data_IF_322331365018
#
_entry.id   IF_322331365018
#
_cell.length_a   1.000
_cell.length_b   1.000
_cell.length_c   1.000
_cell.angle_alpha   90.00
_cell.angle_beta   90.00
_cell.angle_gamma   90.00
#
_symmetry.space_group_name_H-M   'P 1'
#
loop_
_entity.id
_entity.type
_entity.pdbx_description
1 polymer ?
#
# COMPACT_ATOMS: atom_id res chain seq x y z
N UNK A 1 -21.48 46.01 42.77
CA UNK A 1 -21.72 44.80 42.55
C UNK A 1 -21.61 44.12 41.43
N UNK A 2 -21.43 44.84 40.13
CA UNK A 2 -22.06 44.77 38.56
C UNK A 2 -20.91 44.32 37.42
N UNK A 3 -19.95 44.30 37.59
CA UNK A 3 -18.91 44.16 36.64
C UNK A 3 -18.32 43.03 36.19
N UNK A 4 -18.25 42.29 37.19
CA UNK A 4 -18.15 40.67 36.96
C UNK A 4 -18.83 40.24 36.35
N UNK A 5 -20.18 40.00 35.99
CA UNK A 5 -21.05 40.04 34.92
C UNK A 5 -20.96 40.46 33.82
N UNK A 6 -20.39 41.66 33.03
CA UNK A 6 -20.02 41.89 31.91
C UNK A 6 -19.09 41.37 31.61
N UNK A 7 -17.53 40.99 32.11
CA UNK A 7 -16.79 40.03 31.46
C UNK A 7 -17.17 38.67 31.07
N UNK A 8 -17.41 38.13 32.13
CA UNK A 8 -18.18 36.66 31.83
C UNK A 8 -19.14 36.73 30.37
N UNK A 9 -20.21 38.21 30.96
CA UNK A 9 -21.01 37.50 29.17
C UNK A 9 -20.38 37.96 27.93
N UNK A 10 -19.45 38.87 27.79
CA UNK A 10 -18.91 39.35 26.89
C UNK A 10 -17.92 37.97 26.00
N UNK A 11 -17.17 37.51 27.53
CA UNK A 11 -15.94 36.17 26.91
C UNK A 11 -16.87 34.87 26.52
N UNK A 12 -18.31 34.86 26.95
CA UNK A 12 -18.95 33.48 26.38
C UNK A 12 -19.84 34.35 25.51
N UNK A 13 -20.11 34.93 25.04
CA UNK A 13 -20.67 35.67 23.67
C UNK A 13 -19.67 36.06 22.43
N UNK A 14 -18.16 36.35 22.93
CA UNK A 14 -17.21 35.93 22.24
C UNK A 14 -16.96 34.37 21.33
N UNK A 15 -16.47 33.55 22.55
CA UNK A 15 -16.62 32.15 22.40
C UNK A 15 -17.58 31.63 21.54
N UNK A 16 -19.05 32.15 21.91
CA UNK A 16 -19.76 31.36 20.91
C UNK A 16 -20.40 32.10 19.31
N UNK A 17 -19.67 33.47 19.38
CA UNK A 17 -19.83 33.96 18.08
C UNK A 17 -18.46 32.86 17.41
N UNK A 18 -17.26 33.09 18.15
CA UNK A 18 -16.13 31.85 17.54
C UNK A 18 -16.45 30.25 17.17
N UNK A 19 -17.18 29.86 17.80
CA UNK A 19 -17.89 28.79 17.82
C UNK A 19 -18.80 28.72 16.91
N UNK A 20 -19.29 29.51 16.55
CA UNK A 20 -20.26 29.42 15.37
C UNK A 20 -19.93 29.93 14.12
N UNK A 21 -18.89 31.01 13.60
CA UNK A 21 -18.38 31.14 12.73
C UNK A 21 -17.46 29.59 12.16
N UNK A 22 -16.86 28.90 13.57
CA UNK A 22 -16.02 27.97 13.06
C UNK A 22 -16.95 26.85 12.25
N UNK A 23 -17.96 26.35 12.68
CA UNK A 23 -19.48 25.67 12.22
C UNK A 23 -19.76 26.20 11.02
N UNK A 24 -19.96 27.47 10.42
CA UNK A 24 -20.38 27.88 9.41
C UNK A 24 -19.13 27.59 8.06
N UNK A 25 -18.07 28.11 8.66
CA UNK A 25 -16.68 27.87 7.72
C UNK A 25 -16.63 26.52 7.57
N UNK A 26 -16.55 24.98 8.37
CA UNK A 26 -16.56 23.93 7.87
C UNK A 26 -17.73 23.69 6.95
N UNK A 27 -19.02 24.32 7.25
CA UNK A 27 -19.89 23.59 6.47
C UNK A 27 -19.67 24.34 5.08
N UNK A 28 -19.90 25.65 5.10
CA UNK A 28 -19.21 26.13 3.32
C UNK A 28 -18.20 25.18 2.92
N UNK A 29 -16.94 25.07 3.42
CA UNK A 29 -15.96 24.11 2.91
C UNK A 29 -16.68 22.78 2.31
N UNK A 30 -17.56 22.33 3.43
CA UNK A 30 -17.90 20.79 2.79
C UNK A 30 -19.02 20.91 1.88
N UNK A 31 -19.33 22.18 1.60
CA UNK A 31 -20.37 21.99 0.10
C UNK A 31 -19.39 22.68 -0.69
N UNK A 32 -19.03 23.67 -1.07
CA UNK A 32 -18.25 23.88 -1.82
C UNK A 32 -16.94 24.38 -2.04
N UNK A 33 -16.04 23.77 -1.32
CA UNK A 33 -14.84 23.33 -1.59
C UNK A 33 -14.58 22.30 -0.57
N UNK A 34 -14.66 21.37 -1.00
CA UNK A 34 -14.45 20.04 0.08
C UNK A 34 -13.45 19.45 -0.08
N UNK A 35 -12.52 19.17 0.92
CA UNK A 35 -11.16 19.10 0.44
C UNK A 35 -10.76 17.49 1.09
N UNK A 36 -9.90 16.60 0.36
CA UNK A 36 -9.92 15.33 0.98
C UNK A 36 -9.47 15.40 2.23
N UNK A 37 -10.03 14.21 3.24
CA UNK A 37 -9.81 14.03 4.67
C UNK A 37 -9.15 12.94 4.88
N UNK A 38 -8.53 12.96 5.82
CA UNK A 38 -7.46 11.54 6.08
C UNK A 38 -8.23 10.21 6.51
N UNK A 39 -7.81 9.66 5.94
CA UNK A 39 -8.28 7.51 6.06
C UNK A 39 -7.12 7.26 7.28
N UNK A 40 -5.85 8.05 7.31
CA UNK A 40 -4.84 7.09 7.80
C UNK A 40 -4.98 7.41 9.32
N UNK A 41 -4.49 5.81 10.33
CA UNK A 41 -4.57 6.29 11.77
C UNK A 41 -3.41 5.89 11.93
N UNK A 42 -2.44 5.40 13.11
CA UNK A 42 -1.47 4.80 13.51
C UNK A 42 -1.99 4.12 15.39
N UNK A 43 -1.58 3.04 15.22
CA UNK A 43 -1.46 2.08 17.06
C UNK A 43 -0.04 2.48 17.88
N UNK A 44 -0.82 2.33 18.85
CA UNK A 44 -0.01 2.76 20.01
C UNK A 44 1.37 2.21 19.63
N UNK A 45 1.49 1.26 19.26
CA UNK A 45 2.99 0.36 18.73
C UNK A 45 3.55 1.16 17.80
N UNK A 46 2.78 1.53 17.12
CA UNK A 46 3.60 3.03 15.89
C UNK A 46 3.37 1.84 14.67
N UNK A 47 2.52 1.29 14.38
CA UNK A 47 1.94 0.64 13.19
C UNK A 47 1.31 2.08 12.31
N UNK A 48 1.20 2.33 10.84
CA UNK A 48 0.38 2.84 10.31
C UNK A 48 -0.35 2.44 9.36
N UNK A 49 -1.69 2.38 9.84
CA UNK A 49 -3.13 1.38 8.85
C UNK A 49 -4.18 2.55 8.50
N UNK A 50 -4.67 1.99 8.06
CA UNK A 50 -6.36 2.76 7.81
C UNK A 50 -7.08 3.56 9.21
N UNK A 51 -7.43 3.72 9.52
CA UNK A 51 -8.67 3.99 10.64
C UNK A 51 -9.47 3.10 10.63
N UNK A 52 -10.26 1.91 11.59
CA UNK A 52 -10.74 1.18 11.67
C UNK A 52 -12.26 1.58 11.30
N UNK A 53 -13.40 0.71 10.60
CA UNK A 53 -14.60 0.93 11.02
C UNK A 53 -14.64 2.35 10.65
N UNK A 54 -13.99 3.16 9.44
CA UNK A 54 -14.00 4.06 8.69
C UNK A 54 -15.21 4.29 7.72
N UNK A 55 -15.62 4.83 6.98
CA UNK A 55 -16.59 5.05 6.04
C UNK A 55 -16.51 6.39 5.52
N UNK A 56 -15.95 6.56 4.29
CA UNK A 56 -15.85 8.61 3.47
C UNK A 56 -15.61 8.01 2.24
N UNK A 57 -16.27 9.29 1.74
CA UNK A 57 -16.62 10.17 0.34
C UNK A 57 -15.31 10.72 0.07
N UNK A 58 -14.50 10.07 -1.07
CA UNK A 58 -13.24 10.69 -1.01
C UNK A 58 -13.00 11.44 -2.19
N UNK A 59 -13.89 13.07 -2.56
CA UNK A 59 -13.84 13.84 -3.59
C UNK A 59 -12.48 13.61 -4.70
N UNK A 60 -11.29 13.96 -4.06
CA UNK A 60 -10.13 13.70 -5.02
C UNK A 60 -10.12 12.87 -6.18
N UNK A 61 -10.87 11.35 -5.48
CA UNK A 61 -10.82 10.04 -6.39
C UNK A 61 -12.01 9.91 -7.06
N UNK A 62 -13.06 10.25 -6.14
CA UNK A 62 -14.47 10.34 -6.63
C UNK A 62 -14.84 8.98 -5.99
N UNK A 63 -14.30 8.39 -4.98
CA UNK A 63 -14.47 6.58 -4.75
C UNK A 63 -15.42 7.06 -3.16
N UNK A 64 -15.63 5.85 -2.76
CA UNK A 64 -16.07 5.69 -1.24
C UNK A 64 -15.08 4.62 -0.91
N UNK A 65 -14.80 4.96 0.47
CA UNK A 65 -13.62 4.16 1.44
C UNK A 65 -14.28 4.05 2.11
N UNK A 66 -14.62 2.42 2.57
CA UNK A 66 -15.19 1.86 4.08
C UNK A 66 -13.81 0.85 4.20
N UNK A 67 -13.45 0.75 5.48
CA UNK A 67 -12.27 -0.15 6.82
C UNK A 67 -12.98 -1.01 7.50
N UNK A 68 -12.64 -2.26 7.28
CA UNK A 68 -12.85 -2.47 8.60
C UNK A 68 -12.18 -3.02 10.22
N UNK A 69 -13.04 -3.69 10.79
CA UNK A 69 -12.08 -3.86 12.44
C UNK A 69 -10.64 -3.53 12.46
N UNK A 70 -9.89 -3.76 11.54
CA UNK A 70 -8.65 -4.06 11.50
C UNK A 70 -8.03 -2.98 11.00
N UNK A 71 -8.68 -1.87 10.25
CA UNK A 71 -7.88 -0.87 9.58
C UNK A 71 -7.42 -0.78 8.17
N UNK A 72 -8.15 -2.00 7.15
CA UNK A 72 -7.53 -2.34 5.91
C UNK A 72 -8.81 -1.92 5.39
N UNK A 73 -8.91 -1.88 4.01
CA UNK A 73 -10.01 -1.02 2.48
C UNK A 73 -10.17 -2.61 2.37
N UNK A 74 -11.26 -3.15 3.28
CA UNK A 74 -11.37 -4.70 3.02
C UNK A 74 -12.76 -5.35 3.80
N UNK A 75 -13.43 -6.74 3.09
CA UNK A 75 -14.34 -6.65 4.41
C UNK A 75 -13.58 -7.55 5.41
N UNK A 76 -14.63 -7.72 6.59
CA UNK A 76 -14.23 -8.15 7.80
C UNK A 76 -13.90 -9.31 7.66
N UNK A 77 -12.93 -9.96 8.36
CA UNK A 77 -11.87 -11.36 8.45
C UNK A 77 -11.96 -11.62 9.90
N UNK A 78 -12.29 -12.49 9.95
CA UNK A 78 -11.85 -13.71 11.57
C UNK A 78 -10.64 -14.33 11.50
N UNK A 79 -10.04 -13.27 12.82
CA UNK A 79 -9.09 -14.41 13.70
C UNK A 79 -8.93 -15.54 13.34
N UNK A 80 -7.64 -16.20 13.48
CA UNK A 80 -7.63 -18.17 13.58
C UNK A 80 -7.57 -18.72 12.24
N UNK A 81 -7.16 -20.03 12.47
CA UNK A 81 -7.21 -20.72 11.21
C UNK A 81 -8.65 -20.79 10.71
N UNK A 82 -8.50 -20.90 9.39
CA UNK A 82 -9.71 -21.71 8.57
C UNK A 82 -9.39 -22.95 7.81
N UNK A 83 -9.85 -24.16 8.24
CA UNK A 83 -9.86 -25.15 7.25
C UNK A 83 -10.45 -25.28 6.56
N UNK A 84 -11.22 -24.60 5.87
CA UNK A 84 -12.48 -24.84 5.20
C UNK A 84 -11.82 -23.89 3.53
N UNK A 85 -10.87 -22.78 3.97
CA UNK A 85 -10.57 -21.71 2.76
C UNK A 85 -8.95 -22.07 2.87
N UNK A 86 -8.93 -21.38 1.76
CA UNK A 86 -7.37 -21.00 1.13
C UNK A 86 -7.16 -19.72 1.51
N UNK A 87 -6.50 -19.12 2.32
CA UNK A 87 -6.06 -17.76 3.03
C UNK A 87 -4.98 -17.32 2.74
N UNK A 88 -5.37 -16.02 1.97
CA UNK A 88 -3.71 -15.25 1.79
C UNK A 88 -3.76 -13.95 2.11
N UNK A 89 -2.78 -13.56 2.50
CA UNK A 89 -2.37 -12.22 3.33
C UNK A 89 -1.85 -11.43 2.27
N UNK A 90 -2.29 -10.53 1.62
CA UNK A 90 -1.63 -9.65 0.74
C UNK A 90 -1.47 -8.84 1.62
N UNK A 91 0.00 -8.18 1.32
CA UNK A 91 0.73 -7.38 1.84
C UNK A 91 1.04 -6.27 0.76
N UNK A 92 1.19 -4.85 1.18
CA UNK A 92 1.25 -4.20 -0.23
C UNK A 92 1.17 -2.59 0.48
N UNK A 93 1.28 -1.48 -0.77
CA UNK A 93 1.12 -0.16 -0.40
C UNK A 93 -0.14 0.60 -0.92
N UNK A 94 -0.44 1.59 -1.44
CA UNK A 94 -1.00 2.41 -2.48
C UNK A 94 -1.94 1.55 -3.16
N UNK A 95 -0.99 0.60 -4.39
CA UNK A 95 -1.57 0.24 -5.43
C UNK A 95 -2.52 -1.14 -4.85
N UNK A 96 -2.29 -1.48 -3.59
CA UNK A 96 -3.19 -2.83 -2.80
C UNK A 96 -4.30 -1.79 -2.12
N UNK A 97 -4.17 -0.70 -1.47
CA UNK A 97 -5.33 -0.27 -0.87
C UNK A 97 -6.44 0.81 -1.85
N UNK A 98 -5.49 0.67 -3.08
CA UNK A 98 -6.50 1.09 -4.11
C UNK A 98 -7.50 2.53 -4.39
N UNK A 99 -7.12 3.26 -3.54
CA UNK A 99 -8.47 4.64 -3.18
C UNK A 99 -8.60 5.56 -4.80
N UNK A 100 -7.57 4.88 -5.66
CA UNK A 100 -7.99 5.58 -6.88
C UNK A 100 -9.61 4.96 -7.70
N UNK A 101 -9.52 3.55 -7.06
CA UNK A 101 -10.44 2.42 -7.73
C UNK A 101 -11.49 2.30 -7.03
N UNK A 102 -13.06 1.96 -6.65
CA UNK A 102 -13.96 1.65 -6.32
C UNK A 102 -13.21 0.21 -5.94
N UNK A 103 -13.72 -0.09 -4.44
CA UNK A 103 -13.17 -1.90 -4.20
C UNK A 103 -13.35 -2.52 -4.86
N UNK A 104 -14.28 -2.83 -5.60
CA UNK A 104 -14.90 -3.72 -6.39
C UNK A 104 -14.43 -4.26 -7.30
N UNK A 105 -13.57 -3.34 -7.82
CA UNK A 105 -12.78 -3.17 -9.12
C UNK A 105 -11.01 -3.27 -8.80
N UNK A 106 -11.06 -3.33 -7.45
CA UNK A 106 -9.46 -2.95 -7.08
C UNK A 106 -8.79 -4.64 -6.74
N UNK A 107 -7.77 -4.61 -7.19
CA UNK A 107 -7.09 -6.04 -7.40
C UNK A 107 -7.39 -6.94 -6.43
N UNK A 108 -7.88 -6.19 -4.70
CA UNK A 108 -7.68 -7.30 -3.74
C UNK A 108 -9.08 -8.46 -3.78
N UNK A 109 -9.87 -7.59 -4.53
CA UNK A 109 -11.41 -7.88 -4.06
C UNK A 109 -11.77 -9.05 -6.31
N UNK A 110 -11.01 -8.62 -6.88
CA UNK A 110 -10.82 -8.89 -8.18
C UNK A 110 -9.70 -10.21 -8.36
N UNK A 111 -8.68 -10.60 -7.55
CA UNK A 111 -7.86 -11.77 -7.03
C UNK A 111 -8.68 -12.39 -6.52
N UNK A 112 -9.55 -12.30 -5.41
CA UNK A 112 -10.00 -13.08 -4.86
C UNK A 112 -11.06 -13.95 -5.59
N UNK A 113 -12.02 -13.59 -6.44
CA UNK A 113 -13.09 -13.79 -7.21
C UNK A 113 -12.39 -15.22 -8.43
N UNK A 114 -10.96 -14.45 -8.92
CA UNK A 114 -10.71 -14.94 -10.19
C UNK A 114 -10.23 -16.24 -9.83
N UNK A 115 -9.23 -16.06 -8.50
CA UNK A 115 -8.90 -17.30 -7.72
C UNK A 115 -9.51 -18.27 -7.58
N UNK A 116 -10.70 -17.89 -6.84
CA UNK A 116 -11.93 -18.92 -6.30
C UNK A 116 -12.21 -19.90 -7.71
N UNK A 117 -12.98 -19.03 -8.36
CA UNK A 117 -13.08 -19.37 -10.20
C UNK A 117 -11.92 -20.60 -10.53
N UNK A 118 -10.67 -20.07 -10.36
CA UNK A 118 -9.55 -20.62 -11.10
C UNK A 118 -9.35 -22.01 -10.54
N UNK A 119 -9.06 -21.97 -8.89
CA UNK A 119 -9.02 -22.96 -8.13
C UNK A 119 -10.00 -24.19 -7.97
N UNK A 120 -11.34 -23.74 -7.52
CA UNK A 120 -12.55 -24.33 -7.39
C UNK A 120 -12.66 -24.70 -5.92
N UNK A 121 -12.29 -23.44 -5.41
CA UNK A 121 -12.23 -23.48 -3.87
C UNK A 121 -12.18 -22.35 -3.49
N UNK A 122 -12.85 -22.52 -2.05
CA UNK A 122 -13.12 -21.06 -1.82
C UNK A 122 -11.55 -20.67 -1.09
N UNK A 123 -11.62 -19.56 -1.38
CA UNK A 123 -10.46 -18.18 -0.95
C UNK A 123 -10.79 -17.15 -0.48
N UNK A 124 -10.30 -17.01 0.71
CA UNK A 124 -10.40 -15.82 1.19
C UNK A 124 -8.87 -14.68 1.11
N UNK A 125 -8.71 -13.53 0.57
CA UNK A 125 -7.44 -12.73 0.37
C UNK A 125 -7.79 -11.19 1.04
N UNK A 126 -7.48 -11.27 2.57
CA UNK A 126 -7.08 -10.35 3.46
C UNK A 126 -6.42 -9.55 2.56
N UNK A 127 -6.79 -7.96 2.16
CA UNK A 127 -5.81 -6.98 1.96
C UNK A 127 -5.52 -6.13 3.25
N UNK A 128 -4.18 -6.38 3.67
CA UNK A 128 -3.56 -5.76 4.73
C UNK A 128 -2.69 -4.42 3.90
N UNK A 129 -2.61 -3.76 2.86
CA UNK A 129 -2.10 -2.97 2.10
C UNK A 129 -2.27 -1.53 2.90
N UNK A 130 -1.49 -0.60 2.33
CA UNK A 130 -1.49 0.71 3.08
C UNK A 130 -0.62 1.88 2.25
N UNK A 131 -1.17 2.90 2.14
CA UNK A 131 -0.25 4.13 1.02
C UNK A 131 0.84 4.32 2.29
N UNK A 132 1.83 4.33 1.61
CA UNK A 132 3.27 4.49 2.03
C UNK A 132 4.17 3.53 2.95
N UNK A 133 3.95 2.56 2.84
CA UNK A 133 4.31 1.06 2.92
C UNK A 133 5.93 0.76 2.10
N UNK A 134 6.72 0.71 2.85
CA UNK A 134 7.42 -0.59 2.16
C UNK A 134 7.94 -1.69 2.39
N UNK A 135 8.75 -2.65 1.87
CA UNK A 135 9.32 -3.98 2.25
C UNK A 135 9.57 -4.07 4.22
N UNK A 136 9.80 -3.11 4.19
CA UNK A 136 10.08 -2.92 5.91
C UNK A 136 8.91 -2.55 6.85
N UNK A 137 7.96 -1.83 6.13
CA UNK A 137 6.38 -2.06 6.85
C UNK A 137 5.76 -2.83 6.96
N UNK A 138 5.69 -3.97 5.48
CA UNK A 138 4.97 -5.35 5.01
C UNK A 138 5.40 -5.63 5.79
N UNK A 139 6.82 -6.55 6.12
CA UNK A 139 7.24 -7.73 6.90
C UNK A 139 7.02 -7.54 8.76
N UNK A 140 7.56 -5.99 8.55
CA UNK A 140 7.35 -5.36 9.91
C UNK A 140 5.49 -5.57 10.65
N UNK A 141 4.60 -5.61 9.61
CA UNK A 141 2.83 -6.08 10.13
C UNK A 141 3.38 -7.73 9.77
N UNK A 142 3.43 -8.23 8.96
CA UNK A 142 3.44 -9.63 8.93
C UNK A 142 4.35 -10.41 10.76
N UNK A 143 4.90 -9.76 10.80
CA UNK A 143 5.93 -9.99 12.28
C UNK A 143 4.71 -9.81 13.49
N UNK A 144 4.28 -8.55 13.44
CA UNK A 144 3.13 -7.82 14.84
C UNK A 144 2.08 -8.44 14.91
N UNK A 145 1.52 -8.52 13.42
CA UNK A 145 -0.31 -8.98 13.34
C UNK A 145 -0.44 -9.86 12.19
N UNK A 146 -0.06 -9.63 11.21
CA UNK A 146 -0.77 -10.56 9.96
C UNK A 146 -0.31 -12.29 10.61
N UNK A 147 0.21 -12.51 11.50
CA UNK A 147 0.51 -14.05 11.92
C UNK A 147 -1.34 -14.57 12.34
N UNK A 148 -1.80 -13.54 12.68
CA UNK A 148 -3.07 -13.88 13.87
C UNK A 148 -4.07 -14.44 12.76
N UNK A 149 -3.87 -13.98 11.74
CA UNK A 149 -4.45 -14.36 10.27
C UNK A 149 -4.47 -16.00 9.94
N UNK A 150 -3.51 -16.43 10.39
CA UNK A 150 -3.00 -17.85 10.15
C UNK A 150 -3.16 -17.99 8.10
N UNK A 151 -2.22 -16.98 7.69
CA UNK A 151 -2.39 -17.19 6.02
C UNK A 151 -1.61 -18.79 5.60
N UNK A 152 -1.98 -19.23 4.22
CA UNK A 152 -1.74 -20.46 3.78
C UNK A 152 -0.47 -19.67 2.89
N UNK A 153 -0.67 -18.39 2.52
CA UNK A 153 -0.07 -17.74 1.69
C UNK A 153 -0.06 -16.03 1.95
N UNK A 154 1.41 -15.31 2.00
CA UNK A 154 1.77 -14.37 2.09
C UNK A 154 2.05 -13.68 0.70
N UNK A 155 1.35 -12.99 0.36
CA UNK A 155 1.50 -12.57 -0.99
C UNK A 155 1.97 -10.84 -0.89
N UNK A 156 3.01 -10.27 -1.53
CA UNK A 156 3.99 -8.91 -1.44
C UNK A 156 3.78 -8.40 -2.51
N UNK A 157 3.19 -7.14 -2.59
CA UNK A 157 2.74 -6.66 -3.68
C UNK A 157 4.03 -5.19 -3.78
N UNK A 158 5.11 -5.66 -4.29
CA UNK A 158 5.92 -5.12 -5.02
C UNK A 158 6.05 -3.77 -5.43
N UNK A 159 6.01 -2.39 -5.14
CA UNK A 159 5.98 -1.06 -5.83
C UNK A 159 7.13 -0.84 -6.22
N UNK A 160 8.00 -0.87 -7.06
CA UNK A 160 8.94 -0.51 -7.85
C UNK A 160 9.44 1.35 -7.75
N UNK A 161 8.63 1.74 -7.75
CA UNK A 161 8.13 3.13 -7.74
C UNK A 161 8.77 4.03 -6.41
N UNK A 162 8.16 3.18 -5.14
CA UNK A 162 8.63 3.49 -3.90
C UNK A 162 9.43 2.77 -2.64
N UNK A 163 9.09 1.83 -3.15
CA UNK A 163 9.19 0.87 -1.82
C UNK A 163 10.93 0.90 -1.54
N UNK A 164 11.97 0.86 -2.70
CA UNK A 164 13.38 1.21 -2.27
C UNK A 164 13.54 2.40 -1.55
N UNK A 165 12.94 3.32 -1.76
CA UNK A 165 13.36 5.07 -0.81
C UNK A 165 12.56 4.74 0.06
N UNK A 166 11.53 4.02 1.03
CA UNK A 166 10.14 4.09 1.98
C UNK A 166 11.16 2.90 2.66
N UNK A 167 11.90 1.90 2.23
CA UNK A 167 12.60 0.88 2.87
C UNK A 167 14.35 2.10 3.77
N UNK A 168 14.32 2.96 2.85
CA UNK A 168 15.65 3.80 3.69
C UNK A 168 15.79 4.82 4.46
N UNK A 169 13.95 5.14 4.85
CA UNK A 169 13.82 5.36 5.91
C UNK A 169 13.66 4.74 7.18
N UNK A 170 13.62 3.81 7.48
CA UNK A 170 14.40 2.53 7.88
C UNK A 170 13.01 2.41 9.30
N UNK A 171 12.24 2.90 8.90
CA UNK A 171 10.81 2.99 9.91
C UNK A 171 10.94 2.53 11.39
N UNK A 172 10.89 0.92 10.85
CA UNK A 172 11.38 0.05 11.55
C UNK A 172 12.56 -0.97 12.10
N UNK A 173 13.36 -0.81 11.03
CA UNK A 173 14.57 -1.46 10.68
C UNK A 173 15.63 -0.38 11.08
N UNK A 174 16.81 -0.56 11.66
CA UNK A 174 18.00 -0.15 11.41
C UNK A 174 19.19 -1.16 11.20
N UNK A 175 20.30 -0.83 10.78
CA UNK A 175 21.54 -1.63 10.47
C UNK A 175 22.38 -1.21 11.53
N UNK A 176 22.84 -1.81 12.58
CA UNK A 176 23.59 -2.04 13.89
C UNK A 176 24.96 -3.18 13.79
N UNK A 177 25.57 -2.62 13.20
CA UNK A 177 27.21 -3.53 13.14
C UNK A 177 27.19 -4.47 11.50
N UNK A 178 26.39 -3.91 10.42
CA UNK A 178 26.28 -4.81 9.13
C UNK A 178 25.23 -5.36 9.35
N UNK A 179 24.55 -5.73 10.28
CA UNK A 179 23.05 -6.48 10.35
C UNK A 179 22.36 -5.63 10.65
N UNK A 180 20.71 -6.29 9.66
CA UNK A 180 19.63 -5.52 9.85
C UNK A 180 18.58 -6.05 11.30
N UNK A 181 19.01 -5.20 12.35
CA UNK A 181 18.18 -5.31 13.25
C UNK A 181 16.67 -4.61 13.29
N UNK A 182 15.79 -5.06 14.68
CA UNK A 182 14.24 -4.28 14.76
C UNK A 182 14.62 -3.37 15.37
N UNK A 183 13.84 -2.01 15.07
CA UNK A 183 14.15 -0.87 16.14
C UNK A 183 13.36 -1.43 17.64
N UNK A 184 13.24 -1.01 18.59
CA UNK A 184 12.76 -1.20 19.85
C UNK A 184 11.48 -0.99 19.46
N UNK A 185 10.50 -1.63 19.87
CA UNK A 185 8.86 -1.04 20.25
C UNK A 185 8.67 -0.28 21.33
N UNK A 186 8.59 1.08 20.92
CA UNK A 186 8.33 2.26 22.23
C UNK A 186 6.85 2.49 21.71
N UNK A 187 5.93 1.85 22.07
CA UNK A 187 4.30 1.93 22.69
C UNK A 187 3.98 3.74 23.09
N UNK A 188 3.19 4.56 22.58
CA UNK A 188 3.14 5.56 23.04
C UNK A 188 2.00 6.08 24.42
N UNK A 189 2.87 7.16 24.86
CA UNK A 189 2.17 7.32 25.99
C UNK A 189 0.41 7.34 26.04
N UNK A 190 -0.50 6.97 26.61
CA UNK A 190 -1.66 6.80 26.47
C UNK A 190 -2.23 8.51 25.89
N UNK A 191 -1.65 9.40 26.79
CA UNK A 191 -2.00 11.26 26.53
C UNK A 191 -1.61 11.55 25.01
N UNK A 192 -0.17 11.02 24.90
CA UNK A 192 0.03 11.04 23.64
C UNK A 192 -0.56 10.60 22.61
N UNK A 193 -0.84 8.88 22.33
CA UNK A 193 -1.37 8.48 22.00
C UNK A 193 -3.10 9.10 21.89
N UNK A 194 -3.68 9.53 22.74
CA UNK A 194 -5.05 10.14 22.66
C UNK A 194 -4.63 11.71 22.12
N UNK A 195 -3.86 12.24 21.77
CA UNK A 195 -3.35 14.06 21.39
C UNK A 195 -3.62 13.51 20.02
N UNK A 196 -2.59 12.04 19.55
CA UNK A 196 -2.40 11.88 18.10
C UNK A 196 -3.87 11.48 17.11
N UNK A 197 -5.05 10.80 18.07
CA UNK A 197 -6.17 10.30 17.95
C UNK A 197 -6.70 11.45 17.64
N UNK A 198 -6.73 12.27 18.54
CA UNK A 198 -7.54 13.63 18.23
C UNK A 198 -7.10 14.64 16.74
N UNK A 199 -5.91 14.26 16.68
CA UNK A 199 -5.58 15.35 15.27
C UNK A 199 -5.79 14.08 13.98
N UNK A 200 -5.45 13.20 14.22
CA UNK A 200 -6.18 12.17 13.06
C UNK A 200 -7.83 12.22 13.44
N UNK A 201 -8.59 12.36 14.17
CA UNK A 201 -9.77 12.62 13.96
C UNK A 201 -10.03 13.68 13.34
N UNK A 202 -9.65 15.33 13.74
CA UNK A 202 -9.88 16.16 12.95
C UNK A 202 -9.36 16.45 11.47
N UNK A 203 -8.60 15.69 11.16
CA UNK A 203 -7.80 15.36 9.66
C UNK A 203 -9.25 14.29 9.13
N UNK A 204 -9.86 13.31 9.59
CA UNK A 204 -10.65 12.82 9.64
C UNK A 204 -12.20 13.42 9.02
N UNK A 205 -12.61 14.61 9.96
CA UNK A 205 -14.03 14.96 9.68
C UNK A 205 -14.07 16.38 9.47
N UNK A 206 -12.75 17.33 9.26
CA UNK A 206 -12.96 18.33 9.37
C UNK A 206 -11.90 19.02 8.09
N UNK A 207 -12.82 19.49 7.38
CA UNK A 207 -12.16 20.47 6.04
C UNK A 207 -11.30 21.85 6.55
N UNK A 208 -12.28 22.14 7.65
CA UNK A 208 -10.73 23.63 8.04
C UNK A 208 -9.72 23.25 8.28
N UNK A 209 -9.79 21.86 8.76
CA UNK A 209 -8.12 21.54 9.60
C UNK A 209 -7.75 20.88 8.10
N UNK A 210 -7.37 20.39 7.58
CA UNK A 210 -7.11 20.07 6.16
C UNK A 210 -6.43 21.32 5.37
N UNK A 211 -7.49 22.07 5.42
CA UNK A 211 -6.79 23.66 4.88
C UNK A 211 -5.91 23.94 5.50
N UNK A 212 -5.87 24.24 6.80
CA UNK A 212 -4.60 24.95 7.74
C UNK A 212 -3.65 23.40 7.99
N UNK A 213 -3.97 22.23 7.63
CA UNK A 213 -2.86 21.31 7.76
C UNK A 213 -2.09 21.48 6.79
N UNK A 214 -2.91 21.51 5.48
CA UNK A 214 -1.96 21.57 4.31
C UNK A 214 -1.47 22.48 4.12
N UNK A 215 -1.91 23.96 4.45
CA UNK A 215 -1.40 25.09 4.30
C UNK A 215 0.06 24.89 4.89
N UNK A 216 0.05 24.30 6.42
CA UNK A 216 1.16 24.41 7.13
C UNK A 216 2.26 23.69 6.06
N UNK A 217 1.92 22.54 6.03
CA UNK A 217 2.96 21.69 5.15
C UNK A 217 3.38 22.08 4.23
N UNK A 218 2.61 22.87 3.53
CA UNK A 218 3.02 23.51 1.85
C UNK A 218 4.56 24.63 2.07
N UNK A 219 4.84 24.74 3.17
CA UNK A 219 5.41 26.05 3.36
C UNK A 219 6.90 24.99 3.20
N UNK A 220 8.07 25.64 2.20
CA UNK A 220 9.05 24.83 2.30
C UNK A 220 9.47 23.74 1.66
N UNK A 221 8.35 22.89 1.18
CA UNK A 221 8.92 21.82 0.57
C UNK A 221 8.27 21.51 -0.53
N UNK A 222 9.51 21.01 -1.49
CA UNK A 222 9.24 20.53 -3.62
C UNK A 222 8.39 19.46 -2.94
N UNK A 223 7.94 19.09 -4.55
CA UNK A 223 6.49 18.45 -4.49
C UNK A 223 7.14 16.72 -4.47
N UNK A 224 5.68 15.92 -4.29
CA UNK A 224 6.38 14.70 -3.93
C UNK A 224 7.22 14.29 -4.87
N UNK A 225 6.15 14.21 -6.10
CA UNK A 225 6.52 13.76 -7.54
C UNK A 225 7.55 13.69 -7.84
N UNK A 226 8.32 14.83 -7.89
CA UNK A 226 9.43 15.38 -8.00
C UNK A 226 10.71 14.23 -7.38
N UNK A 227 10.45 13.89 -6.45
CA UNK A 227 11.64 13.44 -6.24
C UNK A 227 11.16 11.69 -6.28
N UNK A 228 9.90 11.47 -6.26
CA UNK A 228 9.52 10.65 -6.61
C UNK A 228 10.53 9.53 -7.98
N UNK A 229 10.10 10.79 -8.94
CA UNK A 229 10.80 10.56 -10.00
C UNK A 229 11.78 10.59 -10.46
N UNK A 230 12.39 11.18 -9.46
CA UNK A 230 14.38 11.04 -9.31
C UNK A 230 15.12 10.11 -8.67
N UNK A 231 13.84 8.93 -7.95
CA UNK A 231 14.23 8.05 -7.36
C UNK A 231 14.31 6.92 -8.57
N UNK A 232 13.18 6.85 -9.04
CA UNK A 232 12.91 5.91 -10.01
C UNK A 232 14.01 6.36 -11.15
N UNK A 233 14.78 7.34 -11.59
CA UNK A 233 15.85 7.74 -12.56
C UNK A 233 17.00 6.90 -11.87
N UNK A 234 16.91 6.99 -10.56
CA UNK A 234 18.38 6.13 -9.92
C UNK A 234 18.37 5.06 -9.72
N UNK A 235 17.40 4.15 -9.97
CA UNK A 235 17.15 2.76 -10.00
C UNK A 235 17.61 1.92 -11.49
N UNK A 236 17.21 2.82 -12.32
CA UNK A 236 17.40 2.13 -13.64
C UNK A 236 18.44 2.44 -14.17
N UNK A 237 19.88 3.83 -13.33
CA UNK A 237 21.32 3.50 -13.74
C UNK A 237 21.78 2.66 -13.32
N UNK A 238 22.50 2.33 -14.70
CA UNK A 238 23.78 1.22 -14.72
C UNK A 238 25.02 1.21 -13.37
N UNK A 239 24.98 2.15 -13.12
CA UNK A 239 25.48 2.63 -11.60
C UNK A 239 25.11 3.23 -10.73
N UNK A 240 24.03 2.53 -9.95
CA UNK A 240 23.34 3.08 -9.08
C UNK A 240 24.64 3.95 -7.73
N UNK A 241 24.19 4.97 -6.85
CA UNK A 241 24.26 5.36 -5.98
C UNK A 241 24.41 4.00 -4.60
N UNK A 242 25.28 4.38 -3.76
CA UNK A 242 25.37 3.25 -2.63
C UNK A 242 24.33 3.35 -1.48
N UNK A 243 23.28 4.74 -1.73
CA UNK A 243 21.92 4.74 -0.99
C UNK A 243 20.93 3.97 -1.59
N UNK A 244 21.18 3.42 -3.25
CA UNK A 244 19.81 2.48 -3.83
C UNK A 244 20.60 1.02 -3.48
N UNK A 245 21.99 1.02 -4.08
CA UNK A 245 22.47 -0.45 -3.13
C UNK A 245 22.16 -0.61 -1.93
N UNK A 246 22.21 0.28 -1.16
CA UNK A 246 22.01 0.08 0.83
C UNK A 246 20.19 -0.34 0.90
N UNK A 247 19.58 0.19 0.02
CA UNK A 247 18.24 0.10 -0.40
C UNK A 247 17.52 -1.57 -0.59
N UNK A 248 18.23 -1.91 -1.90
CA UNK A 248 18.15 -3.03 -2.11
C UNK A 248 18.47 -4.30 -1.12
N UNK A 249 19.79 -3.81 -0.18
CA UNK A 249 20.38 -4.68 0.63
C UNK A 249 19.53 -4.97 2.02
N UNK A 250 19.34 -3.87 2.24
CA UNK A 250 18.06 -3.62 2.81
C UNK A 250 16.41 -4.66 2.60
N UNK A 251 16.04 -4.39 1.38
CA UNK A 251 15.01 -5.25 0.77
C UNK A 251 15.66 -6.67 1.30
N UNK A 252 16.49 -7.04 0.83
CA UNK A 252 16.73 -8.47 0.21
C UNK A 252 16.94 -8.68 2.43
N UNK A 253 17.13 -8.26 2.72
CA UNK A 253 17.29 -8.70 4.52
C UNK A 253 15.98 -8.83 5.15
N UNK A 254 15.01 -7.64 4.85
CA UNK A 254 13.81 -8.31 4.93
C UNK A 254 12.65 -9.41 4.67
N UNK A 255 13.18 -9.66 3.43
CA UNK A 255 12.44 -10.52 2.68
C UNK A 255 13.51 -11.65 2.92
N UNK A 256 14.87 -11.85 3.16
CA UNK A 256 15.17 -13.09 4.32
C UNK A 256 14.49 -13.33 6.13
N UNK A 257 14.41 -12.91 6.01
CA UNK A 257 13.40 -12.46 7.68
C UNK A 257 12.28 -12.90 7.01
N UNK A 258 11.23 -12.76 6.18
CA UNK A 258 9.83 -13.13 6.19
C UNK A 258 10.29 -14.53 6.01
N UNK A 259 11.38 -15.50 4.90
CA UNK A 259 11.38 -16.35 4.63
C UNK A 259 11.29 -17.29 5.67
N UNK A 260 12.02 -16.64 6.86
CA UNK A 260 12.73 -17.24 8.17
C UNK A 260 11.05 -17.39 8.65
N UNK A 261 10.66 -16.73 8.81
CA UNK A 261 9.25 -16.84 9.30
C UNK A 261 7.69 -17.77 8.88
N UNK A 262 7.85 -17.86 7.32
CA UNK A 262 7.23 -18.60 6.26
C UNK A 262 7.99 -19.94 6.70
N UNK A 263 9.27 -20.82 7.19
CA UNK A 263 9.46 -21.84 6.89
C UNK A 263 8.95 -22.53 8.56
N UNK A 264 9.15 -21.47 9.57
CA UNK A 264 8.51 -21.19 11.04
C UNK A 264 7.29 -21.68 11.39
N UNK A 265 6.59 -20.98 10.65
CA UNK A 265 4.89 -21.05 10.83
C UNK A 265 4.03 -21.44 9.68
N UNK A 266 4.85 -22.39 8.48
CA UNK A 266 4.25 -23.05 7.69
C UNK A 266 3.19 -22.59 6.96
N UNK A 267 3.55 -21.45 6.41
CA UNK A 267 2.81 -20.59 4.89
C UNK A 267 4.03 -20.51 3.78
N UNK A 268 3.41 -19.90 2.50
CA UNK A 268 4.31 -20.05 1.61
C UNK A 268 4.52 -18.68 1.21
N UNK A 269 5.29 -18.15 0.36
CA UNK A 269 5.59 -16.43 -0.08
C UNK A 269 5.37 -16.73 -0.92
N UNK A 270 5.17 -15.86 -1.78
CA UNK A 270 4.99 -14.84 -3.24
C UNK A 270 5.34 -13.57 -2.58
N UNK A 271 5.56 -13.27 -4.32
CA UNK A 271 5.65 -11.12 -4.55
C UNK A 271 5.24 -11.40 -6.03
N UNK A 272 4.84 -10.36 -6.06
CA UNK A 272 4.38 -9.95 -7.65
C UNK A 272 5.16 -8.24 -7.65
N UNK A 273 5.61 -7.74 -8.68
CA UNK A 273 6.52 -6.98 -9.43
C UNK A 273 5.59 -6.05 -10.02
N UNK A 274 4.85 -4.65 -9.53
CA UNK A 274 4.35 -3.94 -10.07
C UNK A 274 5.53 -2.96 -10.54
N UNK A 275 5.56 -2.88 -11.72
CA UNK A 275 6.92 -2.24 -12.78
C UNK A 275 6.17 -0.37 -12.54
N UNK A 276 7.58 0.67 -12.94
CA UNK A 276 7.47 1.38 -13.00
C UNK A 276 6.23 1.97 -14.65
N UNK A 277 5.80 2.71 -13.95
CA UNK A 277 4.79 3.34 -15.51
C UNK A 277 6.18 3.46 -16.55
N UNK A 278 7.61 4.17 -16.19
CA UNK A 278 8.38 4.33 -17.13
C UNK A 278 8.48 2.66 -17.79
N UNK A 279 8.93 1.88 -17.21
CA UNK A 279 9.60 0.84 -17.30
C UNK A 279 7.98 -0.30 -18.35
N UNK A 280 6.98 -0.05 -18.33
CA UNK A 280 6.07 0.19 -18.49
C UNK A 280 5.66 0.45 -19.80
N UNK A 281 5.71 2.00 -20.45
CA UNK A 281 5.85 2.46 -21.37
C UNK A 281 6.90 3.26 -22.05
N UNK A 282 7.01 2.62 -23.51
CA UNK A 282 8.37 3.11 -24.39
C UNK A 282 8.12 4.79 -24.43
N UNK A 283 7.18 5.01 -24.93
CA UNK A 283 6.80 6.65 -24.87
C UNK A 283 7.11 7.53 -23.77
N UNK A 284 6.33 7.14 -22.37
CA UNK A 284 6.70 8.00 -21.33
C UNK A 284 8.20 7.49 -21.14
N UNK A 285 8.52 6.50 -21.44
CA UNK A 285 10.26 6.39 -21.34
C UNK A 285 10.86 7.52 -22.03
N UNK A 286 11.10 7.70 -23.38
CA UNK A 286 11.60 8.38 -24.06
C UNK A 286 10.99 9.91 -23.83
N UNK A 287 10.12 10.85 -23.02
CA UNK A 287 9.64 11.86 -22.91
C UNK A 287 10.66 12.28 -21.40
N UNK A 288 10.34 11.12 -20.01
CA UNK A 288 11.16 11.30 -19.39
C UNK A 288 12.80 11.15 -19.66
N UNK A 289 13.83 10.79 -20.30
CA UNK A 289 14.85 10.56 -20.95
C UNK A 289 15.31 12.12 -21.49
N UNK A 290 14.13 12.38 -22.51
CA UNK A 290 14.41 14.00 -22.87
C UNK A 290 14.28 14.98 -22.30
N UNK A 291 13.43 14.98 -21.22
CA UNK A 291 12.56 16.30 -20.67
C UNK A 291 13.85 16.10 -19.61
N UNK A 292 14.26 15.54 -18.87
CA UNK A 292 15.68 15.36 -17.78
C UNK A 292 16.86 15.20 -18.13
N UNK A 293 17.15 15.09 -19.23
CA UNK A 293 18.22 15.20 -20.27
C UNK A 293 19.24 14.08 -19.84
N UNK A 294 18.98 12.99 -20.07
CA UNK A 294 19.23 11.54 -19.48
C UNK A 294 20.14 10.71 -20.93
N UNK A 295 20.98 10.48 -20.02
CA UNK A 295 22.05 9.50 -20.98
C UNK A 295 21.35 8.07 -21.51
N UNK A 296 20.97 7.68 -22.29
CA UNK A 296 20.33 6.74 -22.31
C UNK A 296 21.24 5.43 -22.18
N UNK A 297 22.73 5.12 -22.47
CA UNK A 297 23.74 4.40 -22.42
C UNK A 297 23.69 4.21 -21.21
N UNK A 298 23.48 5.21 -20.19
CA UNK A 298 23.70 4.63 -18.49
C UNK A 298 22.90 4.37 -17.94
N UNK A 299 21.18 4.12 -18.68
CA UNK A 299 20.35 3.90 -17.88
C UNK A 299 20.08 2.27 -18.55
N UNK A 300 19.46 1.66 -17.53
CA UNK A 300 18.64 -0.06 -17.88
C UNK A 300 17.14 0.07 -17.37
N UNK A 301 16.54 0.31 -18.08
CA UNK A 301 15.15 0.98 -17.96
C UNK A 301 14.24 -0.58 -17.06
N UNK A 302 14.80 -1.95 -17.29
CA UNK A 302 14.11 -3.06 -16.33
C UNK A 302 15.21 -3.16 -15.29
N UNK A 303 16.33 -2.75 -15.24
CA UNK A 303 17.37 -3.38 -14.09
C UNK A 303 16.30 -2.83 -12.75
N UNK A 304 15.64 -2.33 -12.46
CA UNK A 304 14.92 -2.21 -10.75
C UNK A 304 14.42 -3.88 -10.23
N UNK A 305 13.60 -4.33 -12.00
CA UNK A 305 12.56 -5.27 -11.89
C UNK A 305 13.55 -6.31 -12.06
N UNK A 306 14.64 -6.56 -12.69
CA UNK A 306 15.39 -8.01 -12.88
C UNK A 306 16.58 -8.29 -11.36
N UNK A 307 16.90 -6.53 -11.05
CA UNK A 307 17.14 -6.64 -9.39
C UNK A 307 16.47 -7.52 -8.19
N UNK A 308 15.18 -7.53 -8.43
CA UNK A 308 14.18 -7.69 -7.22
C UNK A 308 13.76 -9.24 -7.66
N UNK A 309 13.88 -9.58 -8.82
CA UNK A 309 13.71 -10.90 -9.46
C UNK A 309 15.08 -11.57 -9.24
N UNK A 310 16.03 -11.50 -8.93
CA UNK A 310 17.11 -11.86 -8.92
C UNK A 310 17.03 -12.02 -7.56
N UNK A 311 17.01 -10.91 -6.35
CA UNK A 311 16.40 -11.32 -5.08
C UNK A 311 15.54 -12.12 -4.85
N UNK A 312 14.43 -12.18 -5.16
CA UNK A 312 13.18 -13.09 -4.89
C UNK A 312 13.87 -14.80 -5.30
N UNK A 313 14.40 -14.86 -6.22
CA UNK A 313 15.19 -15.89 -6.37
C UNK A 313 16.13 -16.77 -5.39
N UNK A 314 17.00 -16.07 -4.99
CA UNK A 314 17.86 -16.28 -4.18
C UNK A 314 17.21 -16.84 -2.65
N UNK A 315 16.10 -16.13 -2.41
CA UNK A 315 15.47 -16.29 -1.41
C UNK A 315 14.53 -17.33 -1.27
N UNK A 316 14.46 -17.67 -2.65
CA UNK A 316 13.33 -18.93 -2.75
C UNK A 316 12.18 -18.56 -2.81
N UNK A 317 11.70 -17.21 -3.32
CA UNK A 317 10.47 -16.31 -2.54
C UNK A 317 9.96 -16.28 -4.13
N UNK A 318 8.37 -17.17 -4.53
CA UNK A 318 7.93 -17.31 -5.56
C UNK A 318 7.57 -15.94 -6.47
N UNK A 319 8.63 -15.46 -7.14
CA UNK A 319 8.12 -14.35 -8.14
C UNK A 319 7.56 -14.40 -9.53
N UNK A 320 6.54 -13.12 -9.30
CA UNK A 320 5.81 -12.85 -10.47
C UNK A 320 5.79 -11.64 -11.00
N UNK A 321 6.38 -11.32 -11.83
CA UNK A 321 6.57 -10.72 -13.15
C UNK A 321 5.77 -9.98 -13.89
N UNK A 322 5.28 -8.76 -13.60
CA UNK A 322 4.26 -8.52 -14.44
C UNK A 322 4.64 -7.73 -15.61
N UNK A 323 6.22 -6.94 -15.54
CA UNK A 323 6.31 -6.21 -16.50
C UNK A 323 6.25 -6.44 -18.05
N UNK A 324 6.66 -8.09 -18.73
CA UNK A 324 6.62 -8.17 -20.02
C UNK A 324 5.27 -7.96 -20.64
N UNK A 325 4.20 -8.38 -19.92
CA UNK A 325 3.00 -8.30 -20.25
C UNK A 325 1.92 -7.20 -20.28
N UNK A 326 2.60 -6.28 -18.52
CA UNK A 326 2.07 -4.76 -18.81
C UNK A 326 2.65 -4.35 -20.31
N UNK A 327 3.81 -4.36 -20.41
CA UNK A 327 4.51 -3.39 -21.30
C UNK A 327 4.21 -3.86 -22.73
N UNK A 328 4.02 -5.44 -23.26
CA UNK A 328 2.97 -5.41 -24.69
C UNK A 328 1.90 -5.33 -24.80
N UNK A 329 1.54 -5.56 -23.50
CA UNK A 329 -0.20 -4.45 -24.08
C UNK A 329 -0.27 -2.99 -23.99
N UNK A 330 1.07 -1.84 -23.34
CA UNK A 330 0.86 -0.99 -23.06
C UNK A 330 1.54 -0.55 -24.58
N UNK A 331 2.15 -1.08 -25.60
CA UNK A 331 2.05 -1.03 -26.62
C UNK A 331 1.15 -1.14 -27.82
N UNK A 332 -0.38 -1.34 -27.28
CA UNK A 332 -1.18 -1.44 -28.31
C UNK A 332 -2.11 -0.37 -28.09
N UNK A 333 -2.08 0.61 -29.05
CA UNK A 333 -2.86 2.15 -29.28
C UNK A 333 -4.36 2.15 -28.33
N UNK A 334 -4.35 3.19 -27.26
CA UNK A 334 -5.50 3.48 -26.67
C UNK A 334 -5.69 2.58 -25.59
N UNK A 335 -4.72 1.79 -25.04
CA UNK A 335 -4.62 1.07 -23.83
C UNK A 335 -4.19 1.79 -22.85
N UNK A 336 -3.90 2.07 -21.77
CA UNK A 336 -3.43 2.84 -20.38
C UNK A 336 -3.92 1.99 -19.51
N UNK A 337 -2.60 1.66 -18.67
CA UNK A 337 -2.77 0.95 -17.29
C UNK A 337 -2.87 1.88 -15.77
N UNK A 338 -2.09 2.85 -16.37
CA UNK A 338 -2.16 3.70 -15.28
C UNK A 338 -2.34 5.07 -14.93
N UNK A 339 -2.87 5.96 -13.79
CA UNK A 339 -3.54 7.16 -14.40
C UNK A 339 -2.13 8.12 -14.59
N UNK A 340 -2.63 8.77 -15.74
CA UNK A 340 -1.52 9.56 -16.05
C UNK A 340 -1.92 10.95 -14.83
N UNK A 341 -0.01 11.15 -14.42
CA UNK A 341 -0.23 12.10 -13.84
C UNK A 341 -0.03 11.78 -12.33
N UNK A 342 -0.97 10.46 -11.86
CA UNK A 342 -0.72 9.78 -10.82
C UNK A 342 0.03 9.16 -10.31
N UNK A 343 0.13 8.24 -11.17
CA UNK A 343 1.09 6.76 -11.55
C UNK A 343 0.32 5.55 -10.65
N UNK A 344 -0.62 5.54 -10.42
CA UNK A 344 -0.85 4.63 -10.07
C UNK A 344 -1.94 3.95 -10.93
N UNK A 345 -2.71 2.75 -10.96
CA UNK A 345 -3.10 2.33 -11.81
C UNK A 345 -4.48 2.44 -11.88
N UNK A 346 -4.88 2.39 -13.10
CA UNK A 346 -6.70 2.38 -13.33
C UNK A 346 -7.12 1.00 -13.20
N UNK A 347 -8.93 1.18 -13.52
CA UNK A 347 -9.27 -0.37 -13.25
C UNK A 347 -8.73 -1.69 -14.75
N UNK A 348 -8.73 -0.88 -15.71
CA UNK A 348 -7.82 -1.55 -16.27
C UNK A 348 -6.84 -2.20 -15.69
N UNK A 349 -5.39 -1.42 -15.66
CA UNK A 349 -4.22 -2.02 -14.59
C UNK A 349 -4.80 -3.00 -13.26
N UNK A 350 -5.71 -2.71 -12.87
CA UNK A 350 -5.73 -3.91 -11.12
C UNK A 350 -6.44 -5.11 -12.43
N UNK A 351 -7.09 -4.78 -12.93
CA UNK A 351 -7.64 -6.42 -13.95
C UNK A 351 -6.92 -6.79 -14.51
N UNK A 352 -5.76 -6.01 -15.24
CA UNK A 352 -4.11 -7.09 -15.85
C UNK A 352 -3.69 -7.78 -14.58
N UNK A 353 -3.40 -6.83 -13.82
CA UNK A 353 -2.47 -7.38 -12.65
C UNK A 353 -2.95 -9.14 -12.60
N UNK A 354 -4.58 -8.66 -11.85
CA UNK A 354 -5.30 -9.83 -10.99
C UNK A 354 -4.91 -10.86 -12.61
N UNK A 355 -5.13 -10.45 -13.41
CA UNK A 355 -5.21 -11.56 -14.88
C UNK A 355 -3.62 -12.49 -14.64
N UNK A 356 -2.53 -12.03 -14.78
CA UNK A 356 -1.61 -12.30 -14.23
C UNK A 356 -1.05 -12.91 -12.78
N UNK A 357 -0.74 -12.32 -11.80
CA UNK A 357 -1.21 -12.96 -10.68
C UNK A 357 -2.10 -14.23 -10.37
N UNK A 358 -3.41 -14.51 -10.86
CA UNK A 358 -4.14 -15.32 -10.13
C UNK A 358 -3.55 -16.87 -11.00
N UNK A 359 -3.37 -16.41 -12.52
CA UNK A 359 -2.74 -17.46 -13.53
C UNK A 359 -1.12 -17.81 -12.82
N UNK A 360 -0.27 -17.26 -12.44
CA UNK A 360 0.80 -17.55 -11.68
C UNK A 360 0.79 -18.09 -10.34
N UNK A 361 0.15 -17.76 -9.69
CA UNK A 361 -0.49 -18.14 -7.86
C UNK A 361 -1.46 -19.72 -8.28
N UNK A 362 -2.21 -19.43 -9.08
CA UNK A 362 -2.54 -20.67 -8.97
C UNK A 362 -2.36 -22.05 -10.12
N UNK A 363 -1.58 -21.84 -10.91
CA UNK A 363 -0.46 -22.89 -11.00
C UNK A 363 0.58 -22.87 -9.93
N UNK A 364 1.28 -22.15 -9.48
CA UNK A 364 2.20 -22.23 -8.30
C UNK A 364 1.36 -23.20 -7.20
N UNK A 365 0.05 -23.02 -7.06
CA UNK A 365 -0.49 -23.81 -5.40
C UNK A 365 -0.87 -25.33 -6.02
N UNK A 366 -1.59 -25.22 -7.68
CA UNK A 366 -1.51 -26.58 -8.24
C UNK A 366 -0.07 -27.72 -8.09
N UNK A 367 0.65 -27.15 -8.56
CA UNK A 367 1.87 -27.33 -8.54
C UNK A 367 2.47 -28.41 -7.38
N UNK A 368 2.33 -27.64 -5.97
CA UNK A 368 2.70 -28.13 -4.83
C UNK A 368 1.35 -29.37 -4.22
N UNK A 369 0.42 -28.89 -4.68
CA UNK A 369 -0.70 -30.27 -4.48
C UNK A 369 -1.00 -30.30 -2.85
N UNK A 370 -0.40 -29.18 -1.71
CA UNK A 370 -0.78 -29.45 -0.79
C UNK A 370 -1.30 -28.58 -0.06
N UNK A 371 -2.74 -27.86 -0.66
CA UNK A 371 -3.40 -26.94 -0.26
C UNK A 371 -4.81 -27.96 -0.52
N UNK A 372 -5.07 -28.98 0.96
CA UNK A 372 -6.30 -29.96 0.84
C UNK A 372 -8.02 -29.04 0.56
N UNK A 373 -7.58 -27.89 0.85
CA UNK A 373 -8.91 -27.02 0.33
C UNK A 373 -9.41 -27.13 -0.62
N UNK A 374 -8.29 -27.31 -1.77
CA UNK A 374 -8.51 -26.75 -3.37
C UNK A 374 -8.26 -28.26 -3.90
N UNK A 375 -7.97 -29.51 -3.19
CA UNK A 375 -7.80 -30.91 -4.23
C UNK A 375 -9.26 -31.27 -3.99
N UNK A 376 -10.17 -31.03 -2.76
CA UNK A 376 -11.72 -32.17 -3.49
C UNK A 376 -12.59 -31.73 -4.20
N UNK A 377 -12.38 -31.19 -5.51
CA UNK A 377 -13.44 -30.80 -6.44
C UNK A 377 -12.82 -31.69 -8.13
N UNK A 378 -11.27 -32.62 -7.81
CA UNK A 378 -11.04 -33.39 -9.13
C UNK A 378 -11.97 -34.14 -8.77
N UNK A 379 -12.34 -34.99 -8.03
CA UNK A 379 -13.51 -36.10 -8.18
C UNK A 379 -14.65 -36.38 -8.34
N UNK A 380 -15.17 -34.86 -8.83
CA UNK A 380 -16.60 -34.58 -9.22
C UNK A 380 -17.02 -34.20 -10.75
N UNK A 381 -15.67 -34.15 -11.02
CA UNK A 381 -15.37 -33.86 -12.74
C UNK A 381 -15.34 -35.07 -13.51
N UNK A 382 -15.04 -36.00 -13.37
CA UNK A 382 -14.83 -37.65 -13.69
C UNK A 382 -16.06 -38.56 -13.14
N UNK A 383 -17.04 -37.89 -12.76
CA UNK A 383 -17.79 -39.29 -12.35
C UNK A 383 -19.48 -38.98 -12.78
N UNK A 384 -20.00 -38.69 -14.42
CA UNK A 384 -20.54 -39.40 -15.06
C UNK A 384 -20.58 -39.05 -16.66
#
# INVERSE_FOLDING_TARGET
MNKKYGVAVVAVTLLTAFGVAVVLCELLLRFLYPQTLGVWGQTRDGLILLRPTFDVYLEKFGTHVQTNSHGFRDGEHDLGKSDSKLRILLLGDSFMEALQVEFADAFPSLLEGQLHTLLGCQVEVINAGVSGWGTDDEVTYLIRKGREFHPDIVLFAATIHNDISDNLEGRYHTIDHGELIAKPVHELSWVAFAAMEARSYLASHSHLYQIAYQSWKSVGRPSAGHRLESHVVELMKNDQSDEIKRGWWITEKLLEKAGRLAKADGFNLAMFIIPTIYAADSGLYSELVSTQQLIPSELNRDKPVETLMAILEREGIWAINLLPEVRARSETPGRQFYIQGDGHFNEEGHELAVSIVSRALAGKIRELGTFNQCSQNEMVATGK
#
